data_IF_992057362099
#
_entry.id   IF_992057362099
#
_cell.length_a   1.000
_cell.length_b   1.000
_cell.length_c   1.000
_cell.angle_alpha   90.00
_cell.angle_beta   90.00
_cell.angle_gamma   90.00
#
_symmetry.space_group_name_H-M   'P 1'
#
loop_
_entity.id
_entity.type
_entity.pdbx_description
1 polymer ?
#
# COMPACT_ATOMS: atom_id res chain seq x y z
N UNK A 1 3.74 6.49 -10.28
CA UNK A 1 2.34 6.99 -10.13
C UNK A 1 1.43 5.69 -10.40
N UNK A 2 0.76 5.72 -9.53
CA UNK A 2 -0.40 4.82 -9.37
C UNK A 2 -1.42 4.26 -10.51
N UNK A 3 -0.22 3.96 -11.49
CA UNK A 3 -1.04 3.11 -12.75
C UNK A 3 -1.20 1.55 -12.62
N UNK A 4 -0.23 1.55 -11.94
CA UNK A 4 -0.52 -0.26 -11.04
C UNK A 4 -1.88 -0.60 -10.66
N UNK A 5 -2.32 0.33 -10.19
CA UNK A 5 -3.93 0.20 -9.86
C UNK A 5 -5.03 -0.13 -10.62
N UNK A 6 -5.05 0.58 -11.84
CA UNK A 6 -5.98 0.64 -12.62
C UNK A 6 -6.24 -0.85 -13.34
N UNK A 7 -4.60 -1.12 -13.14
CA UNK A 7 -4.92 -3.35 -13.65
C UNK A 7 -5.74 -4.04 -12.92
N UNK A 8 -6.01 -3.73 -12.01
CA UNK A 8 -6.59 -4.49 -10.97
C UNK A 8 -8.30 -4.84 -11.30
N UNK A 9 -8.44 -3.43 -11.95
CA UNK A 9 -9.99 -3.29 -12.70
C UNK A 9 -10.77 -2.96 -11.01
N UNK A 10 -10.47 -2.80 -10.15
CA UNK A 10 -10.93 -2.87 -8.93
C UNK A 10 -11.28 -0.89 -8.82
N UNK A 11 -12.36 -0.86 -8.34
CA UNK A 11 -12.71 0.55 -7.71
C UNK A 11 -11.97 1.20 -6.40
N UNK A 12 -10.73 1.82 -6.13
CA UNK A 12 -10.64 2.36 -4.98
C UNK A 12 -11.69 3.58 -4.64
N UNK A 13 -11.92 3.01 -3.01
CA UNK A 13 -12.81 4.01 -2.79
C UNK A 13 -12.31 4.58 -1.72
N UNK A 14 -11.03 4.50 -0.62
CA UNK A 14 -9.95 5.29 0.60
C UNK A 14 -9.31 5.09 -0.17
N UNK A 15 -8.05 5.94 0.60
CA UNK A 15 -6.55 6.45 0.17
C UNK A 15 -6.57 7.08 1.39
N UNK A 16 -5.36 6.29 2.29
CA UNK A 16 -4.86 7.26 4.04
C UNK A 16 -3.67 7.33 2.96
N UNK A 17 -2.65 8.78 3.59
CA UNK A 17 -1.33 8.71 3.47
C UNK A 17 -1.18 9.03 4.79
N UNK A 18 0.52 8.93 5.09
CA UNK A 18 1.42 9.48 6.06
C UNK A 18 1.47 10.87 5.90
N UNK A 19 0.95 11.64 6.55
CA UNK A 19 1.97 13.29 6.29
C UNK A 19 3.12 13.67 6.96
N UNK A 20 4.35 13.28 6.56
CA UNK A 20 5.75 13.15 6.99
C UNK A 20 6.61 14.39 6.25
N UNK A 21 7.17 14.91 7.01
CA UNK A 21 8.33 16.15 6.26
C UNK A 21 9.39 15.76 6.40
N UNK A 22 9.76 14.84 6.66
CA UNK A 22 11.02 14.08 7.47
C UNK A 22 11.39 12.22 7.27
N UNK A 23 10.31 12.03 6.87
CA UNK A 23 9.83 10.31 6.51
C UNK A 23 9.44 10.22 5.43
N UNK A 24 10.15 9.08 4.74
CA UNK A 24 9.37 8.99 3.27
C UNK A 24 8.06 8.22 3.58
N UNK A 25 6.91 8.51 3.18
CA UNK A 25 5.57 8.01 3.40
C UNK A 25 4.82 6.86 3.06
N UNK A 26 4.08 6.34 3.63
CA UNK A 26 3.32 4.96 2.87
C UNK A 26 1.92 5.21 3.09
N UNK A 27 1.78 4.53 1.95
CA UNK A 27 0.15 4.66 1.39
C UNK A 27 -0.68 3.41 1.65
N UNK A 28 -2.29 3.88 2.16
CA UNK A 28 -2.90 2.57 1.77
C UNK A 28 -4.03 2.59 0.74
N UNK A 29 -4.29 1.83 0.08
CA UNK A 29 -5.88 2.15 -0.95
C UNK A 29 -6.40 1.15 -0.74
N UNK A 30 -7.78 1.05 0.05
CA UNK A 30 -8.37 -0.06 -0.10
C UNK A 30 -9.75 0.57 -1.53
N UNK A 31 -9.78 -0.98 -1.75
CA UNK A 31 -10.81 -1.09 -2.82
C UNK A 31 -12.80 -1.36 -2.53
N UNK A 32 -13.63 -1.39 -3.27
CA UNK A 32 -15.03 -1.85 -2.95
C UNK A 32 -14.87 -2.87 -2.26
N UNK A 33 -14.17 -4.01 -3.00
CA UNK A 33 -14.19 -5.43 -2.15
C UNK A 33 -13.66 -5.57 -1.14
N UNK A 34 -13.14 -4.33 -0.69
CA UNK A 34 -12.65 -4.54 0.53
C UNK A 34 -11.08 -5.12 0.74
N UNK A 35 -10.30 -4.82 -0.80
CA UNK A 35 -9.44 -5.39 -0.48
C UNK A 35 -8.18 -4.41 -0.48
N UNK A 36 -7.10 -4.08 0.63
CA UNK A 36 -6.11 -3.56 1.02
C UNK A 36 -5.01 -2.76 0.13
N UNK A 37 -4.28 -2.43 -0.21
CA UNK A 37 -3.06 -2.35 -1.05
C UNK A 37 -2.26 -1.21 -0.12
N UNK A 38 -1.01 -1.66 0.14
CA UNK A 38 -0.06 -1.04 0.73
C UNK A 38 1.64 -0.34 -0.20
N UNK A 39 2.10 0.93 -0.33
CA UNK A 39 2.99 1.21 -0.89
C UNK A 39 3.82 2.27 -0.05
N UNK A 40 4.90 2.78 -0.88
CA UNK A 40 5.50 3.79 -0.29
C UNK A 40 6.64 2.70 1.02
N UNK A 41 7.28 3.82 2.24
CA UNK A 41 8.41 2.94 2.98
C UNK A 41 7.66 2.26 3.45
N UNK A 42 8.37 0.98 3.64
CA UNK A 42 8.02 -0.36 4.59
C UNK A 42 9.28 -1.00 5.71
N UNK A 43 10.58 -0.20 5.75
CA UNK A 43 11.75 -0.55 6.31
C UNK A 43 11.51 -0.71 7.63
N UNK A 44 10.32 -0.66 8.53
CA UNK A 44 9.93 -0.69 9.82
C UNK A 44 8.71 -1.62 9.79
N UNK A 45 8.09 -2.36 9.20
CA UNK A 45 6.84 -3.15 8.67
C UNK A 45 5.85 -2.32 8.62
N UNK A 46 5.81 -1.09 8.44
CA UNK A 46 4.48 -0.22 8.06
C UNK A 46 3.66 -0.39 7.54
N UNK A 47 3.84 -1.33 6.08
CA UNK A 47 3.23 -1.48 4.81
C UNK A 47 2.43 -3.07 5.24
N UNK A 48 2.70 -3.74 6.44
CA UNK A 48 2.24 -5.14 6.63
C UNK A 48 2.18 -6.27 5.89
N UNK A 49 3.42 -5.95 4.96
CA UNK A 49 3.88 -6.65 3.89
C UNK A 49 5.20 -6.91 3.73
N UNK A 50 5.81 -8.34 3.46
CA UNK A 50 7.36 -8.48 3.73
C UNK A 50 7.59 -7.37 2.06
N UNK A 51 9.11 -7.09 2.74
CA UNK A 51 10.00 -6.50 1.55
C UNK A 51 11.01 -7.30 0.85
N UNK A 52 11.47 -7.34 -0.08
CA UNK A 52 12.92 -8.14 -0.67
C UNK A 52 13.67 -7.43 -0.11
N UNK A 53 15.03 -8.29 -0.25
CA UNK A 53 16.04 -8.06 0.65
C UNK A 53 16.83 -6.70 0.39
N UNK A 54 17.31 -5.99 1.43
CA UNK A 54 17.83 -4.61 1.39
C UNK A 54 16.85 -3.75 0.70
N UNK A 55 15.78 -3.86 0.52
CA UNK A 55 14.39 -2.92 0.09
C UNK A 55 14.04 -2.21 1.52
N UNK A 56 13.80 -0.81 1.48
CA UNK A 56 13.32 0.25 2.30
C UNK A 56 11.92 0.66 2.40
N UNK A 57 11.34 0.16 0.58
CA UNK A 57 10.25 0.48 0.64
C UNK A 57 9.15 -0.22 -1.00
N UNK A 58 8.32 0.17 -1.01
CA UNK A 58 7.60 -0.78 -2.10
C UNK A 58 7.09 0.22 -3.39
N UNK A 59 7.78 0.26 -4.05
CA UNK A 59 7.33 1.29 -5.24
C UNK A 59 5.43 1.34 -5.95
N UNK A 60 5.74 0.17 -5.90
CA UNK A 60 4.49 -0.69 -6.30
C UNK A 60 3.16 -1.29 -5.38
N UNK A 61 2.15 -1.14 -5.66
CA UNK A 61 1.21 -1.16 -4.55
C UNK A 61 1.10 -2.96 -4.36
N UNK A 62 1.22 -3.64 -2.97
CA UNK A 62 1.19 -5.03 -2.54
C UNK A 62 -0.57 -5.26 -2.23
N UNK A 63 -1.13 -6.18 -2.24
CA UNK A 63 -1.73 -6.39 -1.36
C UNK A 63 -1.32 -7.17 -0.28
N UNK A 64 -2.56 -6.80 0.83
CA UNK A 64 -2.18 -6.72 1.90
C UNK A 64 -2.97 -8.36 2.24
N UNK A 65 -2.10 -9.08 2.70
CA UNK A 65 -2.92 -10.57 3.24
C UNK A 65 -3.32 -10.78 4.51
N UNK A 66 -4.36 -11.85 4.52
CA UNK A 66 -4.66 -11.61 5.65
C UNK A 66 -5.62 -10.62 6.79
N UNK A 67 -6.53 -10.05 6.27
CA UNK A 67 -6.84 -8.76 6.69
C UNK A 67 -8.71 -8.88 5.61
N UNK A 68 -8.99 -8.97 6.81
CA UNK A 68 -10.58 -9.28 6.08
C UNK A 68 -11.54 -7.82 6.92
N UNK A 69 -11.46 -7.09 5.93
CA UNK A 69 -12.50 -5.76 5.94
C UNK A 69 -14.16 -6.19 5.55
N UNK A 70 -14.51 -6.93 5.26
CA UNK A 70 -15.93 -6.71 5.07
C UNK A 70 -17.12 -6.80 6.22
#
# INVERSE_FOLDING_TARGET
>A
LVSSLRETKERVVHVSLTNSVKWRGHTFAMTESGTLYAFGTGDRGQLGVELGDNLTEREEPAKVVGIDLS
#
